data_IF_962642066837
#
_entry.id   IF_962642066837
#
_cell.length_a   1.000
_cell.length_b   1.000
_cell.length_c   1.000
_cell.angle_alpha   90.00
_cell.angle_beta   90.00
_cell.angle_gamma   90.00
#
_symmetry.space_group_name_H-M   'P 1'
#
loop_
_entity.id
_entity.type
_entity.pdbx_description
1 polymer ?
#
# COMPACT_ATOMS: atom_id res chain seq x y z
N UNK A 1 1.85 17.70 -2.47
CA UNK A 1 0.25 17.74 -4.09
C UNK A 1 0.02 16.24 -3.31
N UNK A 2 -1.63 16.17 -3.78
CA UNK A 2 -1.87 14.95 -3.12
C UNK A 2 -2.12 14.10 -4.83
N UNK A 3 -1.80 13.01 -5.01
CA UNK A 3 -2.58 11.75 -5.84
C UNK A 3 -3.44 11.07 -5.56
N UNK A 4 -4.06 11.21 -6.08
CA UNK A 4 -5.58 10.25 -6.29
C UNK A 4 -5.54 9.10 -6.77
N UNK A 5 -5.65 7.94 -6.41
CA UNK A 5 -5.95 6.21 -7.41
C UNK A 5 -6.95 5.73 -7.09
N UNK A 6 -7.30 4.76 -7.97
CA UNK A 6 -8.28 3.62 -7.66
C UNK A 6 -7.42 2.40 -6.89
N UNK A 7 -7.60 1.73 -6.15
CA UNK A 7 -6.92 -0.04 -5.90
C UNK A 7 -7.09 -0.49 -6.83
N UNK A 8 -6.75 -1.73 -7.08
CA UNK A 8 -6.80 -2.41 -8.00
C UNK A 8 -7.77 -3.59 -7.55
N UNK A 9 -8.96 -4.16 -7.92
CA UNK A 9 -9.75 -5.41 -7.71
C UNK A 9 -9.09 -6.04 -7.23
N UNK A 10 -7.63 -6.67 -7.33
CA UNK A 10 -6.87 -7.37 -6.98
C UNK A 10 -6.42 -7.05 -5.32
N UNK A 11 -5.94 -5.49 -5.66
CA UNK A 11 -5.54 -5.45 -3.98
C UNK A 11 -6.83 -5.57 -2.99
N UNK A 12 -7.88 -4.84 -3.68
CA UNK A 12 -9.02 -5.01 -2.44
C UNK A 12 -9.45 -6.58 -2.47
N UNK A 13 -9.73 -7.94 -3.02
CA UNK A 13 -9.92 -8.67 -3.02
C UNK A 13 -8.75 -9.68 -2.22
N UNK A 14 -7.21 -9.28 -2.12
CA UNK A 14 -6.64 -9.51 -1.27
C UNK A 14 -6.50 -9.03 0.01
N UNK A 15 -6.80 -7.86 0.34
CA UNK A 15 -6.79 -7.20 1.78
C UNK A 15 -8.12 -7.40 2.44
N UNK A 16 -9.41 -8.18 1.85
CA UNK A 16 -10.84 -8.55 2.35
C UNK A 16 -10.17 -10.36 3.18
N UNK A 17 -9.92 -10.99 1.79
CA UNK A 17 -9.18 -12.41 2.53
C UNK A 17 -7.99 -12.18 3.59
N UNK A 18 -6.98 -11.09 3.94
CA UNK A 18 -6.46 -11.14 4.76
C UNK A 18 -7.27 -10.64 5.85
N UNK A 19 -8.27 -9.41 5.71
CA UNK A 19 -8.84 -9.46 7.11
C UNK A 19 -10.08 -10.42 7.35
N UNK A 20 -10.34 -11.21 6.52
CA UNK A 20 -10.93 -12.15 7.18
C UNK A 20 -10.72 -13.46 7.46
N UNK A 21 -9.38 -13.75 7.64
CA UNK A 21 -7.98 -14.47 8.50
C UNK A 21 -7.95 -14.09 10.07
N UNK A 22 -8.69 -12.25 10.04
CA UNK A 22 -8.05 -11.67 11.38
C UNK A 22 -9.62 -11.43 11.73
N UNK A 23 -10.59 -11.50 11.70
CA UNK A 23 -11.93 -10.88 11.80
C UNK A 23 -11.95 -9.40 11.86
N UNK A 24 -11.22 -9.08 10.62
CA UNK A 24 -11.12 -7.70 10.58
C UNK A 24 -12.19 -7.21 9.55
N UNK A 25 -12.38 -5.69 9.35
CA UNK A 25 -13.73 -5.42 8.50
C UNK A 25 -12.82 -5.66 7.12
N UNK A 26 -13.42 -5.30 6.04
CA UNK A 26 -13.13 -4.77 4.61
C UNK A 26 -12.16 -4.05 4.28
N UNK A 27 -12.79 -2.93 4.70
CA UNK A 27 -12.47 -1.06 4.53
C UNK A 27 -11.02 -1.06 5.55
N UNK A 28 -11.19 -1.33 7.00
CA UNK A 28 -9.97 -1.38 7.54
C UNK A 28 -8.66 -2.20 7.43
N UNK A 29 -9.03 -3.66 6.85
CA UNK A 29 -7.72 -4.40 6.23
C UNK A 29 -7.35 -3.92 4.95
N UNK A 30 -8.35 -2.69 3.96
CA UNK A 30 -7.52 -2.31 2.81
C UNK A 30 -6.80 -1.08 3.30
N UNK A 31 -7.39 -0.74 4.40
CA UNK A 31 -6.63 0.38 4.70
C UNK A 31 -5.31 0.04 5.38
N UNK A 32 -4.82 -1.36 6.06
CA UNK A 32 -3.93 -1.08 6.87
C UNK A 32 -2.82 -1.58 5.55
N UNK A 33 -3.58 -2.64 4.25
CA UNK A 33 -2.28 -2.95 3.04
C UNK A 33 -2.17 -1.91 2.25
N UNK A 34 -2.69 -0.34 2.06
CA UNK A 34 -2.78 0.94 1.62
C UNK A 34 -1.81 1.35 2.80
N UNK A 35 -1.35 1.52 3.92
CA UNK A 35 -0.55 2.20 4.99
C UNK A 35 0.74 1.05 5.06
N UNK A 36 0.93 0.02 4.86
CA UNK A 36 2.05 -0.98 4.42
C UNK A 36 2.29 -0.71 3.29
N UNK A 37 1.75 -0.77 2.08
CA UNK A 37 2.35 -0.49 0.95
C UNK A 37 2.68 1.11 0.42
N UNK A 38 2.17 1.85 0.82
CA UNK A 38 2.72 3.48 0.69
C UNK A 38 3.94 3.90 1.78
N UNK A 39 4.04 3.15 2.90
CA UNK A 39 5.11 3.40 3.83
C UNK A 39 6.27 2.70 3.15
N UNK A 40 5.95 1.40 2.57
CA UNK A 40 7.45 0.80 1.94
C UNK A 40 7.72 1.56 0.62
N UNK A 41 6.77 2.40 0.16
CA UNK A 41 7.35 3.24 -0.93
C UNK A 41 8.06 4.79 -0.60
N UNK A 42 7.43 4.89 0.33
CA UNK A 42 7.85 6.44 0.64
C UNK A 42 9.71 6.06 1.21
N UNK A 43 9.55 4.83 2.22
CA UNK A 43 11.02 4.07 3.00
C UNK A 43 11.77 4.35 1.76
N UNK A 44 11.06 3.06 0.47
CA UNK A 44 12.47 3.48 -0.46
C UNK A 44 13.03 4.09 -1.34
N UNK A 45 11.64 5.46 -1.21
CA UNK A 45 12.28 6.58 -2.27
C UNK A 45 12.69 7.53 -1.27
N UNK A 46 12.06 7.74 -0.20
CA UNK A 46 12.94 9.16 0.24
C UNK A 46 13.43 9.32 1.49
N UNK A 47 13.26 7.62 2.40
CA UNK A 47 13.39 7.37 3.73
C UNK A 47 12.38 7.59 5.04
N UNK A 48 11.31 7.79 4.50
CA UNK A 48 9.89 8.59 5.13
C UNK A 48 9.59 7.46 6.14
N UNK A 49 9.31 7.47 7.54
CA UNK A 49 8.61 6.23 7.67
C UNK A 49 6.93 6.73 9.16
N UNK A 50 6.55 7.56 8.02
CA UNK A 50 4.89 7.68 8.19
C UNK A 50 4.38 8.42 6.58
N UNK A 51 3.43 8.20 6.80
CA UNK A 51 2.66 8.01 5.61
C UNK A 51 1.36 8.73 5.46
N UNK A 52 0.48 9.52 5.02
CA UNK A 52 -0.56 10.75 4.77
C UNK A 52 -1.81 9.64 4.04
N UNK A 53 -2.63 9.42 4.16
CA UNK A 53 -3.53 9.35 3.19
C UNK A 53 -5.22 9.00 3.98
N UNK A 54 -6.20 8.81 2.65
CA UNK A 54 -7.67 9.08 3.04
C UNK A 54 -8.41 8.13 2.36
N UNK A 55 -8.53 6.76 2.82
CA UNK A 55 -9.69 5.91 1.55
C UNK A 55 -11.10 6.46 1.77
N UNK A 56 -11.64 6.77 0.23
CA UNK A 56 -12.46 7.27 -0.10
C UNK A 56 -13.74 6.39 -0.64
N UNK A 57 -14.74 6.81 -0.64
CA UNK A 57 -16.24 6.31 -1.25
C UNK A 57 -16.40 4.29 -1.02
N UNK A 58 -15.91 3.97 0.21
CA UNK A 58 -15.81 3.15 0.62
C UNK A 58 -14.56 1.98 0.45
N UNK A 59 -13.80 2.67 -0.38
CA UNK A 59 -12.22 1.51 -0.60
C UNK A 59 -12.39 1.86 -2.11
N UNK A 60 -13.27 2.71 -2.91
CA UNK A 60 -13.28 2.90 -4.63
C UNK A 60 -11.88 3.85 -4.85
N UNK A 61 -11.36 4.25 -3.86
CA UNK A 61 -10.70 5.81 -3.94
C UNK A 61 -9.79 5.95 -3.04
N UNK A 62 -8.17 6.29 -3.06
CA UNK A 62 -7.69 6.86 -2.33
C UNK A 62 -6.57 7.74 -2.51
N UNK A 63 -6.98 8.59 -1.56
CA UNK A 63 -5.88 9.81 -1.61
C UNK A 63 -4.92 10.11 -0.86
N UNK A 64 -3.44 10.00 -1.44
CA UNK A 64 -2.60 9.75 -0.78
C UNK A 64 -1.67 11.32 -1.28
N UNK A 65 -0.95 11.92 0.03
CA UNK A 65 -0.01 13.08 0.10
C UNK A 65 1.59 12.49 0.30
N UNK A 66 2.32 11.95 -0.65
CA UNK A 66 3.18 11.43 -0.92
C UNK A 66 4.68 12.82 -0.07
N UNK A 67 5.63 12.88 0.45
CA UNK A 67 7.09 13.66 0.21
C UNK A 67 6.81 14.30 -0.88
N UNK A 68 8.22 15.34 -1.18
CA UNK A 68 8.50 15.69 -2.00
C UNK A 68 9.57 14.95 -3.04
N UNK A 69 10.25 13.98 -2.03
CA UNK A 69 11.31 13.73 -2.89
C UNK A 69 10.46 12.02 -3.67
N UNK A 70 9.62 11.41 -3.31
CA UNK A 70 8.25 10.69 -3.77
C UNK A 70 7.63 10.79 -4.98
N UNK A 71 7.46 12.57 -4.69
CA UNK A 71 6.44 13.07 -5.99
C UNK A 71 7.52 13.38 -6.78
N UNK A 72 8.71 13.83 -6.67
CA UNK A 72 9.78 14.18 -7.99
C UNK A 72 10.47 12.56 -8.39
N UNK A 73 10.59 11.65 -7.79
CA UNK A 73 10.56 9.92 -8.22
C UNK A 73 9.27 9.91 -8.99
N UNK A 74 8.09 9.99 -8.96
CA UNK A 74 7.08 9.90 -9.67
C UNK A 74 7.10 10.60 -10.89
N UNK A 75 6.96 12.07 -11.08
CA UNK A 75 7.13 12.83 -12.11
C UNK A 75 8.28 12.28 -13.01
N UNK A 76 9.46 11.97 -12.41
CA UNK A 76 10.78 11.36 -13.83
C UNK A 76 10.29 10.07 -13.82
N UNK A 77 9.64 8.97 -14.01
CA UNK A 77 9.46 7.96 -13.88
C UNK A 77 8.22 7.93 -15.30
N UNK A 78 7.03 8.99 -14.80
CA UNK A 78 6.15 9.25 -15.49
C UNK A 78 6.60 10.02 -16.84
N UNK A 79 7.92 11.01 -16.72
CA UNK A 79 8.20 11.59 -17.64
C UNK A 79 9.22 10.29 -18.83
N UNK A 80 9.65 9.15 -18.23
CA UNK A 80 10.14 8.41 -18.86
C UNK A 80 9.51 6.90 -19.56
N UNK A 81 8.43 6.66 -18.92
CA UNK A 81 7.70 5.88 -19.30
C UNK A 81 6.26 5.90 -20.00
N UNK A 82 6.14 7.46 -19.90
CA UNK A 82 4.88 7.67 -20.58
C UNK A 82 3.75 7.58 -20.04
N UNK A 83 3.79 7.25 -18.85
CA UNK A 83 2.68 7.06 -17.76
C UNK A 83 2.35 8.23 -16.74
N UNK A 84 0.61 7.84 -16.24
CA UNK A 84 0.92 9.37 -15.40
C UNK A 84 1.58 8.74 -13.64
N UNK A 85 1.52 9.64 -12.97
CA UNK A 85 2.06 9.36 -11.78
C UNK A 85 0.50 8.82 -10.78
N UNK A 86 -0.62 8.98 -11.11
CA UNK A 86 -1.27 7.98 -10.71
C UNK A 86 -1.12 6.60 -10.89
N UNK A 87 -1.00 6.29 -12.20
CA UNK A 87 -1.35 5.08 -12.69
C UNK A 87 0.24 4.56 -12.13
N UNK A 88 1.49 5.09 -11.88
CA UNK A 88 2.53 4.39 -11.56
C UNK A 88 2.73 4.39 -10.22
N UNK A 89 1.90 5.04 -9.33
CA UNK A 89 1.86 4.82 -7.48
C UNK A 89 1.07 3.38 -7.79
N UNK A 90 0.01 3.74 -8.23
CA UNK A 90 -0.65 2.40 -7.99
C UNK A 90 -0.21 0.69 -8.73
N UNK A 91 0.66 1.13 -9.23
CA UNK A 91 1.15 0.12 -9.83
C UNK A 91 2.41 -0.48 -9.06
N UNK A 92 2.72 0.54 -8.24
CA UNK A 92 3.88 0.34 -6.75
C UNK A 92 2.98 0.28 -5.73
N UNK A 93 1.72 0.37 -5.86
CA UNK A 93 1.21 -0.14 -4.56
C UNK A 93 0.62 -1.77 -5.11
N UNK A 94 0.41 -2.07 -5.74
CA UNK A 94 -0.48 -3.29 -6.42
C UNK A 94 0.86 -4.47 -6.14
N UNK A 95 2.28 -4.06 -6.55
CA UNK A 95 3.03 -4.82 -6.59
C UNK A 95 3.63 -4.51 -4.34
N UNK A 96 3.86 -3.91 -3.93
CA UNK A 96 4.02 -3.93 -2.68
C UNK A 96 2.71 -4.75 -1.40
N UNK A 97 1.94 -4.49 -1.68
CA UNK A 97 0.76 -4.94 -1.56
C UNK A 97 0.66 -6.44 -1.20
N UNK A 98 1.19 -6.79 -2.47
CA UNK A 98 0.90 -8.38 -2.50
C UNK A 98 2.50 -8.98 -1.74
N UNK A 99 3.32 -8.44 -1.44
CA UNK A 99 4.84 -8.93 -0.57
C UNK A 99 4.30 -8.98 1.28
N UNK A 100 2.89 -8.77 1.45
CA UNK A 100 2.21 -8.55 2.89
C UNK A 100 1.08 -9.77 3.18
N UNK A 101 1.12 -10.19 1.80
CA UNK A 101 -0.14 -11.09 1.78
C UNK A 101 0.20 -12.89 2.42
N UNK A 102 1.44 -13.70 2.25
CA UNK A 102 1.44 -14.81 2.40
C UNK A 102 3.11 -15.14 2.44
N UNK A 103 3.36 -15.20 4.18
CA UNK A 103 4.66 -15.74 4.26
C UNK A 103 5.16 -15.45 5.75
N UNK A 104 5.00 -14.05 6.75
CA UNK A 104 5.84 -13.55 7.33
C UNK A 104 5.59 -14.01 8.54
N UNK A 105 4.47 -14.66 8.85
CA UNK A 105 3.64 -14.83 10.14
C UNK A 105 3.61 -16.20 10.07
N UNK A 106 4.83 -17.06 9.30
CA UNK A 106 5.28 -18.41 10.29
C UNK A 106 5.81 -18.25 11.44
N UNK A 107 5.69 -18.37 12.56
CA UNK A 107 7.02 -18.55 13.73
C UNK A 107 7.57 -19.38 13.73
N UNK A 108 8.77 -19.05 13.60
CA UNK A 108 9.70 -20.26 13.60
C UNK A 108 9.84 -20.98 14.35
N UNK A 109 9.88 -22.52 14.07
CA UNK A 109 9.59 -23.69 14.81
C UNK A 109 10.18 -23.69 16.07
N UNK A 110 11.16 -22.75 16.62
CA UNK A 110 11.54 -23.07 17.88
C UNK A 110 11.12 -21.53 18.55
N UNK A 111 10.47 -20.54 18.13
CA UNK A 111 9.80 -19.62 19.35
C UNK A 111 9.35 -19.74 20.79
N UNK A 112 9.63 -19.33 21.97
CA UNK A 112 8.86 -19.67 22.85
C UNK A 112 7.79 -19.42 22.69
N UNK A 113 6.55 -20.25 23.51
CA UNK A 113 5.38 -19.92 23.84
C UNK A 113 4.83 -18.60 24.16
N UNK A 114 4.13 -18.34 23.24
CA UNK A 114 3.24 -16.49 23.78
C UNK A 114 2.18 -17.18 25.37
N UNK A 115 2.75 -16.35 26.23
CA UNK A 115 1.52 -16.86 27.59
C UNK A 115 -0.16 -16.69 27.48
#
# INVERSE_FOLDING_TARGET
MAITFEPSDRLVAAAEEWGDQRMMEDERALEVKLEQALLEIEHLVSGGTEVTFEVEDGGERVRFSPSDDLATFLDRQAEESGLSAERLLRLHVDLFANVFLDGDAERPPNAPPTE
#
